data_IF_110427910232
#
_entry.id   IF_110427910232
#
_cell.length_a   1.000
_cell.length_b   1.000
_cell.length_c   1.000
_cell.angle_alpha   90.00
_cell.angle_beta   90.00
_cell.angle_gamma   90.00
#
_symmetry.space_group_name_H-M   'P 1'
#
loop_
_entity.id
_entity.type
_entity.pdbx_description
1 polymer ?
#
# COMPACT_ATOMS: atom_id res chain seq x y z
N UNK A 1 1.41 -19.06 -48.04
CA UNK A 1 1.97 -18.30 -46.93
C UNK A 1 1.31 -18.08 -45.98
N UNK A 2 0.88 -18.58 -45.03
CA UNK A 2 0.63 -18.77 -43.46
C UNK A 2 1.33 -17.04 -42.58
N UNK A 3 0.49 -15.90 -42.66
CA UNK A 3 0.91 -15.27 -41.66
C UNK A 3 0.55 -15.73 -40.08
N UNK A 4 1.57 -15.79 -39.66
CA UNK A 4 1.97 -16.34 -37.97
C UNK A 4 1.39 -15.28 -37.11
N UNK A 5 0.00 -15.65 -36.81
CA UNK A 5 -0.48 -14.63 -35.95
C UNK A 5 0.81 -14.48 -34.50
N UNK A 6 1.17 -13.31 -33.95
CA UNK A 6 2.13 -13.22 -33.49
C UNK A 6 1.01 -13.78 -31.91
N UNK A 7 2.27 -14.61 -31.16
CA UNK A 7 2.16 -15.13 -30.13
C UNK A 7 1.08 -14.13 -29.16
N UNK A 8 -0.19 -14.30 -28.28
CA UNK A 8 -0.57 -13.10 -27.87
C UNK A 8 0.25 -13.55 -26.76
N UNK A 9 0.85 -12.84 -26.00
CA UNK A 9 1.53 -12.72 -25.08
C UNK A 9 0.95 -12.69 -23.58
N UNK A 10 0.76 -13.74 -23.23
CA UNK A 10 0.09 -14.27 -21.90
C UNK A 10 0.71 -12.82 -20.91
N UNK A 11 0.54 -11.81 -21.20
CA UNK A 11 0.39 -10.45 -20.07
C UNK A 11 0.52 -11.01 -18.46
N UNK A 12 -0.96 -11.64 -18.45
CA UNK A 12 -1.28 -12.05 -17.14
C UNK A 12 -0.45 -13.22 -16.16
N UNK A 13 -0.13 -13.74 -17.26
CA UNK A 13 0.78 -14.81 -16.87
C UNK A 13 2.31 -14.41 -16.21
N UNK A 14 3.08 -13.70 -17.27
CA UNK A 14 4.03 -12.93 -17.11
C UNK A 14 4.05 -11.50 -15.75
N UNK A 15 2.88 -10.57 -15.85
CA UNK A 15 2.82 -9.97 -15.19
C UNK A 15 2.69 -10.83 -13.47
N UNK A 16 1.59 -12.11 -13.34
CA UNK A 16 1.59 -12.96 -12.10
C UNK A 16 3.22 -13.36 -11.84
N UNK A 17 3.80 -13.69 -12.70
CA UNK A 17 5.48 -14.41 -12.35
C UNK A 17 5.99 -13.51 -11.49
N UNK A 18 6.16 -12.07 -12.14
CA UNK A 18 6.85 -10.73 -12.02
C UNK A 18 6.49 -10.47 -10.29
N UNK A 19 5.30 -10.43 -10.17
CA UNK A 19 4.74 -9.62 -8.83
C UNK A 19 5.41 -11.38 -7.77
N UNK A 20 5.01 -12.80 -8.15
CA UNK A 20 5.28 -13.55 -7.35
C UNK A 20 6.80 -13.50 -6.79
N UNK A 21 7.41 -13.30 -7.92
CA UNK A 21 9.39 -12.80 -7.93
C UNK A 21 9.14 -11.61 -6.90
N UNK A 22 9.28 -10.63 -6.94
CA UNK A 22 8.87 -9.56 -6.28
C UNK A 22 8.52 -9.80 -4.94
N UNK A 23 7.16 -10.20 -4.78
CA UNK A 23 6.85 -10.54 -3.27
C UNK A 23 7.94 -11.78 -2.32
N UNK A 24 8.24 -12.65 -3.35
CA UNK A 24 9.41 -13.36 -2.40
C UNK A 24 10.54 -12.81 -2.45
N UNK A 25 11.14 -11.75 -2.69
CA UNK A 25 12.55 -11.30 -3.01
C UNK A 25 12.75 -10.19 -2.63
N UNK A 26 11.57 -9.16 -3.01
CA UNK A 26 11.76 -8.14 -2.49
C UNK A 26 11.43 -7.72 -0.95
N UNK A 27 10.31 -8.05 0.10
CA UNK A 27 9.31 -8.10 0.42
C UNK A 27 10.66 -8.22 1.67
N UNK A 28 12.00 -8.30 2.08
CA UNK A 28 12.62 -8.70 3.46
C UNK A 28 12.05 -7.51 4.32
N UNK A 29 12.47 -6.31 3.86
CA UNK A 29 12.42 -5.41 4.96
C UNK A 29 11.28 -5.25 5.17
N UNK A 30 10.44 -4.58 4.15
CA UNK A 30 9.06 -4.57 4.60
C UNK A 30 8.42 -5.56 5.65
N UNK A 31 8.90 -7.14 6.06
CA UNK A 31 8.15 -7.65 7.04
C UNK A 31 9.45 -7.55 8.17
N UNK A 32 10.57 -7.44 7.62
CA UNK A 32 11.34 -6.77 9.45
C UNK A 32 10.95 -5.42 10.04
N UNK A 33 9.94 -4.34 8.79
CA UNK A 33 9.53 -2.90 9.62
C UNK A 33 8.59 -3.28 10.20
N UNK A 34 7.75 -4.21 9.19
CA UNK A 34 5.90 -4.64 10.01
C UNK A 34 6.39 -5.23 11.30
N UNK A 35 7.53 -6.11 11.75
CA UNK A 35 7.86 -6.48 12.66
C UNK A 35 8.30 -5.98 13.94
N UNK A 36 9.10 -5.09 13.59
CA UNK A 36 9.73 -3.96 14.47
C UNK A 36 8.77 -2.92 14.54
N UNK A 37 7.79 -2.67 14.12
CA UNK A 37 6.53 -1.83 14.09
C UNK A 37 5.52 -2.69 15.28
N UNK A 38 5.89 -4.12 15.14
CA UNK A 38 4.64 -4.60 15.79
C UNK A 38 3.12 -4.85 15.60
N UNK A 39 3.06 -4.72 14.15
CA UNK A 39 1.42 -4.10 13.06
C UNK A 39 1.26 -5.35 12.58
N UNK A 40 0.16 -5.84 12.79
CA UNK A 40 -0.52 -6.61 11.45
C UNK A 40 -0.77 -6.05 9.68
N UNK A 41 -0.70 -7.26 9.27
CA UNK A 41 -0.83 -6.47 7.72
C UNK A 41 -2.39 -5.98 7.57
N UNK A 42 -3.36 -6.46 8.66
CA UNK A 42 -4.77 -5.55 8.39
C UNK A 42 -4.60 -4.24 9.32
N UNK A 43 -3.47 -4.41 10.28
CA UNK A 43 -3.69 -2.98 10.58
C UNK A 43 -2.87 -1.92 9.58
N UNK A 44 -2.07 -2.22 9.05
CA UNK A 44 -1.11 -1.51 7.65
C UNK A 44 -2.10 -1.17 6.55
N UNK A 45 -3.27 -2.47 6.53
CA UNK A 45 -4.28 -1.68 5.62
C UNK A 45 -5.18 -0.80 6.12
N UNK A 46 -5.60 -0.81 7.18
CA UNK A 46 -6.38 0.32 7.81
C UNK A 46 -5.58 1.77 7.81
N UNK A 47 -3.98 1.52 8.10
CA UNK A 47 -3.57 2.83 8.09
C UNK A 47 -3.73 3.41 6.78
N UNK A 48 -3.26 2.65 5.88
CA UNK A 48 -3.02 3.48 4.17
C UNK A 48 -4.65 3.41 4.02
N UNK A 49 -5.56 3.02 4.05
CA UNK A 49 -7.49 3.64 4.28
C UNK A 49 -7.26 4.73 4.53
N UNK A 50 -6.86 4.81 5.90
CA UNK A 50 -6.69 6.14 6.54
C UNK A 50 -5.83 7.29 5.98
N UNK A 51 -4.90 7.25 5.27
CA UNK A 51 -3.70 7.95 4.57
C UNK A 51 -4.86 8.51 3.27
N UNK A 52 -5.08 7.67 2.70
CA UNK A 52 -5.97 7.83 1.20
C UNK A 52 -7.47 8.37 1.19
N UNK A 53 -8.01 8.60 2.59
CA UNK A 53 -9.16 9.06 2.70
C UNK A 53 -8.65 10.94 2.69
N UNK A 54 -9.63 11.17 2.12
CA UNK A 54 -9.69 13.01 2.35
C UNK A 54 -10.29 13.15 3.42
N UNK A 55 -10.96 12.39 4.61
CA UNK A 55 -12.05 12.50 5.71
C UNK A 55 -11.44 11.24 6.57
N UNK A 56 -11.75 12.00 7.82
CA UNK A 56 -11.84 10.74 9.04
C UNK A 56 -13.30 9.73 8.71
N UNK A 57 -12.60 8.20 8.63
CA UNK A 57 -13.62 6.98 8.84
C UNK A 57 -14.20 6.95 9.93
N UNK A 58 -15.58 6.64 9.87
CA UNK A 58 -16.32 5.75 11.04
C UNK A 58 -15.43 4.35 11.37
N UNK A 59 -15.46 3.89 12.28
CA UNK A 59 -15.55 2.42 12.69
C UNK A 59 -15.82 1.53 11.79
N UNK A 60 -17.65 1.62 11.11
CA UNK A 60 -18.18 1.04 10.38
C UNK A 60 -17.84 0.96 9.29
N UNK A 61 -17.18 2.04 8.36
CA UNK A 61 -16.09 1.92 7.25
C UNK A 61 -14.85 1.29 7.16
N UNK A 62 -14.03 1.71 8.15
CA UNK A 62 -12.74 0.99 8.64
C UNK A 62 -13.05 -0.79 8.70
N UNK A 63 -14.23 -1.53 9.47
CA UNK A 63 -14.32 -2.54 9.38
C UNK A 63 -15.06 -3.14 7.72
N UNK A 64 -15.45 -2.46 7.46
CA UNK A 64 -15.96 -2.53 5.85
C UNK A 64 -14.38 -2.78 4.89
N UNK A 65 -13.55 -1.81 5.15
CA UNK A 65 -12.82 -1.70 4.24
C UNK A 65 -11.20 -2.50 4.45
N UNK A 66 -11.24 -3.06 5.76
CA UNK A 66 -10.55 -4.03 5.79
C UNK A 66 -11.11 -5.20 6.32
N UNK A 67 -12.63 -5.40 5.70
CA UNK A 67 -13.07 -6.93 5.79
C UNK A 67 -12.97 -8.01 7.02
N UNK A 68 -13.37 -7.12 7.68
CA UNK A 68 -13.87 -7.78 9.53
C UNK A 68 -14.84 -7.46 10.02
N UNK A 69 -15.08 -8.13 11.41
CA UNK A 69 -16.34 -8.05 12.12
C UNK A 69 -16.10 -6.54 12.69
N UNK A 70 -17.19 -5.61 12.74
CA UNK A 70 -17.15 -4.79 13.86
C UNK A 70 -16.92 -4.45 15.20
N UNK A 71 -16.25 -5.64 15.87
CA UNK A 71 -15.90 -6.22 17.11
C UNK A 71 -14.42 -6.30 16.84
N UNK A 72 -13.96 -6.88 15.81
CA UNK A 72 -12.65 -6.84 15.73
C UNK A 72 -11.98 -5.56 15.08
N UNK A 73 -13.10 -4.83 13.95
CA UNK A 73 -12.45 -3.65 13.87
C UNK A 73 -12.03 -2.85 15.24
N UNK A 74 -12.76 -2.56 16.22
CA UNK A 74 -13.03 -2.13 17.54
C UNK A 74 -11.96 -2.47 18.25
N UNK A 75 -11.44 -3.36 18.62
CA UNK A 75 -10.35 -3.66 19.36
C UNK A 75 -8.33 -4.00 18.55
N UNK A 76 -8.70 -3.24 16.98
CA UNK A 76 -7.95 -3.63 16.17
C UNK A 76 -7.44 -1.76 16.49
N UNK A 77 -8.59 -0.21 16.31
CA UNK A 77 -8.12 0.66 16.49
C UNK A 77 -8.20 0.71 18.09
N UNK A 78 -8.86 0.30 18.98
CA UNK A 78 -8.10 1.06 20.55
C UNK A 78 -6.81 -0.01 20.53
N UNK A 79 -6.40 -0.85 20.17
CA UNK A 79 -4.85 -0.92 20.16
C UNK A 79 -4.11 0.10 19.33
N UNK A 80 -4.45 0.93 17.90
CA UNK A 80 -3.82 2.05 17.70
C UNK A 80 -3.81 3.07 18.01
N UNK A 81 -5.08 3.26 18.60
CA UNK A 81 -5.34 4.36 19.87
C UNK A 81 -4.54 4.49 20.82
N UNK A 82 -4.26 3.33 21.67
CA UNK A 82 -3.49 3.54 23.06
C UNK A 82 -1.88 3.54 21.98
N UNK A 83 -1.61 3.00 21.19
CA UNK A 83 0.17 3.34 20.53
C UNK A 83 0.01 4.64 20.15
N UNK A 84 -1.12 5.57 19.88
CA UNK A 84 -0.74 7.14 19.26
C UNK A 84 -1.06 6.95 17.56
N UNK A 85 -0.86 5.65 17.48
CA UNK A 85 -1.12 6.05 15.81
C UNK A 85 -2.25 6.30 15.23
N UNK A 86 -3.25 5.93 15.55
CA UNK A 86 -4.95 6.75 15.30
C UNK A 86 -5.63 7.45 16.52
N UNK A 87 -6.28 8.61 16.19
CA UNK A 87 -7.11 9.11 17.24
C UNK A 87 -8.11 9.13 16.97
N UNK A 88 -8.94 8.89 17.80
CA UNK A 88 -10.55 8.61 18.02
C UNK A 88 -11.63 9.18 18.56
N UNK A 89 -12.37 10.14 17.99
CA UNK A 89 -13.02 11.46 18.27
C UNK A 89 -14.50 10.96 18.04
N UNK A 90 -15.72 11.44 19.00
CA UNK A 90 -17.17 11.64 19.19
C UNK A 90 -17.31 12.53 17.07
N UNK A 91 -18.36 12.24 16.35
CA UNK A 91 -18.97 12.67 15.16
C UNK A 91 -19.25 13.56 16.06
N UNK A 92 -19.11 14.96 15.35
CA UNK A 92 -19.94 16.38 15.85
C UNK A 92 -21.56 16.28 15.33
N UNK A 93 -22.02 15.58 14.32
CA UNK A 93 -23.11 15.65 14.19
C UNK A 93 -24.00 14.55 14.86
N UNK A 94 -23.22 13.11 15.59
CA UNK A 94 -23.96 12.16 15.69
C UNK A 94 -22.73 11.43 16.75
N UNK A 95 -22.71 12.06 18.17
CA UNK A 95 -22.07 11.43 19.12
C UNK A 95 -21.82 9.88 19.81
N UNK A 96 -22.77 9.55 18.85
CA UNK A 96 -23.27 7.83 18.98
C UNK A 96 -22.23 7.13 17.90
N UNK A 97 -21.65 8.12 17.12
CA UNK A 97 -20.41 7.47 16.13
C UNK A 97 -19.43 7.94 16.33
N UNK A 98 -18.46 7.29 16.05
CA UNK A 98 -16.72 7.75 16.84
C UNK A 98 -16.28 7.59 14.97
N UNK A 99 -15.47 8.79 15.43
CA UNK A 99 -14.60 8.92 13.90
C UNK A 99 -13.03 8.67 14.19
N UNK A 100 -12.66 8.27 12.97
CA UNK A 100 -11.03 7.60 13.33
C UNK A 100 -10.02 8.87 12.19
N UNK A 101 -9.16 9.10 12.72
CA UNK A 101 -8.01 9.46 11.94
C UNK A 101 -6.86 9.07 12.00
N UNK A 102 -5.35 9.43 11.11
CA UNK A 102 -4.46 9.23 11.88
C UNK A 102 -3.76 10.54 12.10
N UNK A 103 -3.09 9.71 13.12
CA UNK A 103 -1.86 11.22 14.03
C UNK A 103 -0.63 11.15 12.67
N UNK A 104 -0.15 12.41 13.35
CA UNK A 104 1.38 12.23 12.82
C UNK A 104 2.47 11.42 13.06
N UNK A 105 2.19 10.42 13.96
CA UNK A 105 2.95 9.40 14.20
C UNK A 105 2.41 8.05 13.42
N UNK A 106 1.37 7.88 13.15
CA UNK A 106 0.75 7.11 12.19
C UNK A 106 0.95 7.29 11.31
N UNK A 107 0.74 8.73 10.30
CA UNK A 107 1.52 8.91 9.04
C UNK A 107 3.24 8.49 8.96
N UNK A 108 3.92 8.95 9.95
CA UNK A 108 5.21 8.75 10.17
C UNK A 108 4.70 7.02 10.16
N UNK A 109 4.62 5.89 10.85
CA UNK A 109 4.78 4.69 10.73
C UNK A 109 3.76 4.17 9.09
N UNK A 110 3.31 4.95 8.27
CA UNK A 110 3.04 4.66 7.03
C UNK A 110 4.20 4.58 6.33
N UNK A 111 4.88 6.06 6.22
CA UNK A 111 6.25 6.15 5.50
C UNK A 111 7.26 5.15 5.83
N UNK A 112 7.66 4.40 6.86
CA UNK A 112 8.71 3.77 7.44
C UNK A 112 8.11 2.23 6.60
N UNK A 113 7.10 2.32 6.69
CA UNK A 113 6.81 0.87 5.49
C UNK A 113 6.55 0.98 4.21
N UNK A 114 6.57 2.09 3.99
CA UNK A 114 6.60 2.62 2.26
C UNK A 114 7.73 2.50 2.14
N UNK A 115 8.83 3.13 2.75
CA UNK A 115 10.16 3.07 2.58
C UNK A 115 11.36 1.98 2.80
N UNK A 116 10.57 1.06 3.84
CA UNK A 116 11.12 -0.17 3.50
C UNK A 116 10.57 -1.19 1.69
N UNK A 117 9.37 -1.19 1.90
CA UNK A 117 9.25 -1.75 0.22
C UNK A 117 9.90 -1.48 -0.63
N UNK A 118 9.89 0.00 -0.34
CA UNK A 118 10.87 0.93 -1.93
C UNK A 118 12.40 0.36 -1.69
N UNK A 119 12.73 0.06 -0.18
CA UNK A 119 14.29 -0.53 -0.62
C UNK A 119 14.65 -2.02 -1.27
N UNK A 120 13.72 -2.86 -1.04
CA UNK A 120 13.44 -4.05 -1.79
C UNK A 120 13.59 -3.97 -3.26
N UNK A 121 12.78 -3.10 -4.04
CA UNK A 121 12.41 -2.66 -5.17
C UNK A 121 13.86 -2.47 -5.79
N UNK A 122 14.06 -1.14 -4.83
CA UNK A 122 15.52 -0.47 -5.39
C UNK A 122 16.68 -1.87 -5.34
N UNK A 123 16.79 -2.50 -4.52
CA UNK A 123 17.31 -3.35 -5.01
C UNK A 123 17.15 -4.50 -6.27
N UNK A 124 16.03 -5.00 -6.45
CA UNK A 124 15.64 -6.12 -7.48
C UNK A 124 16.05 -4.98 -8.70
N UNK A 125 15.74 -3.24 -9.06
CA UNK A 125 16.30 -2.31 -9.99
C UNK A 125 17.81 -2.40 -10.20
N UNK A 126 18.35 -2.64 -9.83
CA UNK A 126 20.23 -2.47 -9.39
C UNK A 126 20.28 -3.85 -10.29
N UNK A 127 19.60 -5.05 -9.80
CA UNK A 127 20.26 -6.38 -10.90
C UNK A 127 19.83 -6.26 -12.08
N UNK A 128 18.72 -5.37 -12.54
CA UNK A 128 18.40 -4.96 -13.83
C UNK A 128 20.04 -4.82 -14.75
N UNK A 129 20.24 -5.04 -16.17
CA UNK A 129 21.35 -4.78 -17.04
C UNK A 129 20.69 -3.39 -17.68
N UNK A 130 21.20 -3.02 -18.56
CA UNK A 130 20.65 -1.31 -19.39
C UNK A 130 19.92 -1.33 -19.90
N UNK A 131 19.38 -2.78 -21.00
CA UNK A 131 18.41 -2.88 -21.84
C UNK A 131 17.10 -2.91 -20.69
N UNK A 132 17.36 -4.09 -20.09
CA UNK A 132 15.97 -4.31 -19.02
C UNK A 132 15.55 -3.22 -18.61
N UNK A 133 16.26 -2.44 -17.99
CA UNK A 133 16.07 -1.06 -17.14
C UNK A 133 15.50 -0.09 -18.35
N UNK A 134 15.91 -0.17 -19.77
CA UNK A 134 15.19 1.05 -20.07
C UNK A 134 13.64 0.42 -21.13
N UNK A 135 13.85 -0.85 -21.19
CA UNK A 135 12.52 -1.23 -21.52
C UNK A 135 11.39 -1.02 -20.60
N UNK A 136 11.88 -1.61 -19.24
CA UNK A 136 11.05 -1.20 -18.01
C UNK A 136 10.45 -0.04 -17.98
N UNK A 137 11.55 0.98 -17.41
CA UNK A 137 11.42 2.22 -17.52
C UNK A 137 10.62 2.92 -18.45
N UNK A 138 10.18 2.35 -19.34
CA UNK A 138 9.43 2.95 -20.33
C UNK A 138 7.80 2.61 -20.04
N UNK A 139 8.06 0.97 -20.06
CA UNK A 139 6.30 0.09 -20.06
C UNK A 139 5.93 0.83 -18.45
N UNK A 140 6.80 1.01 -17.56
CA UNK A 140 6.17 1.46 -16.46
C UNK A 140 5.78 3.28 -16.30
N UNK A 141 6.62 3.99 -17.29
CA UNK A 141 6.16 5.54 -17.75
C UNK A 141 5.25 5.47 -18.11
N UNK A 142 4.23 4.82 -19.01
CA UNK A 142 3.00 5.33 -19.55
C UNK A 142 2.08 4.47 -18.57
N UNK A 143 2.38 3.48 -17.80
CA UNK A 143 1.49 2.94 -17.02
C UNK A 143 1.16 3.72 -15.90
N UNK A 144 2.48 4.58 -15.03
CA UNK A 144 2.03 5.56 -14.19
C UNK A 144 1.24 6.88 -14.57
N UNK A 145 0.99 7.04 -15.83
CA UNK A 145 0.28 8.07 -16.72
C UNK A 145 -1.60 7.78 -16.21
N UNK A 146 -1.85 6.90 -15.67
CA UNK A 146 -3.13 6.36 -15.24
C UNK A 146 -3.53 6.52 -14.37
N UNK A 147 -4.26 7.48 -13.61
CA UNK A 147 -4.70 8.65 -12.52
C UNK A 147 -5.03 7.08 -11.75
N UNK A 148 -5.50 6.13 -11.66
CA UNK A 148 -5.60 5.18 -10.47
C UNK A 148 -4.37 4.17 -10.35
N UNK A 149 -2.80 4.59 -10.73
CA UNK A 149 -1.41 4.22 -10.42
C UNK A 149 -1.18 4.99 -10.37
N UNK A 150 -0.92 6.24 -10.76
CA UNK A 150 -0.32 7.33 -10.58
C UNK A 150 -0.54 7.98 -8.43
N UNK A 151 -1.41 7.91 -8.12
CA UNK A 151 -1.50 8.11 -6.30
C UNK A 151 -1.24 6.84 -5.94
N UNK A 152 -0.54 6.01 -6.48
CA UNK A 152 -0.03 5.03 -5.55
C UNK A 152 1.76 5.10 -5.74
N UNK A 153 2.12 6.37 -6.34
CA UNK A 153 3.30 6.32 -6.01
C UNK A 153 3.94 7.15 -4.56
N UNK A 154 5.15 7.04 -4.15
CA UNK A 154 5.43 7.07 -3.32
C UNK A 154 5.86 8.57 -3.18
N UNK A 155 5.53 9.25 -1.81
CA UNK A 155 5.04 10.78 -1.30
C UNK A 155 7.02 11.14 -1.63
N UNK A 156 7.24 12.27 -2.68
CA UNK A 156 8.76 12.59 -3.03
C UNK A 156 9.16 12.58 -4.20
N UNK A 157 8.64 11.41 -4.83
CA UNK A 157 8.72 10.91 -5.96
C UNK A 157 6.94 10.79 -6.77
N UNK A 158 6.54 11.41 -6.64
CA UNK A 158 5.24 12.39 -7.61
C UNK A 158 6.09 13.31 -8.55
N UNK A 159 6.42 13.47 -9.68
CA UNK A 159 6.19 14.31 -10.77
C UNK A 159 5.45 15.39 -10.96
N UNK A 160 5.76 16.41 -10.65
CA UNK A 160 4.79 17.74 -11.12
C UNK A 160 4.00 17.59 -11.89
#
# INVERSE_FOLDING_TARGET
MQVTTPEQTDLAGDLYALVVFLHKNCNSDLFEAVGALELTLTQIKLLHHLEDADRELTLKEAAELVVVSLPAASRMVDDLVRRGIVERHEDVTDRRMKRISLTDDGRSVIRQVNAARLTGLERFAHTLNDDERAVLSRALAELIRRPDVAVCRPEGRRTP
#
